data_IF_367440100551
#
_entry.id   IF_367440100551
#
_cell.length_a   1.000
_cell.length_b   1.000
_cell.length_c   1.000
_cell.angle_alpha   90.00
_cell.angle_beta   90.00
_cell.angle_gamma   90.00
#
_symmetry.space_group_name_H-M   'P 1'
#
loop_
_entity.id
_entity.type
_entity.pdbx_description
1 polymer ?
#
# COMPACT_ATOMS: atom_id res chain seq x y z
N UNK A 1 1.15 12.45 27.84
CA UNK A 1 2.25 12.74 27.23
C UNK A 1 2.07 12.83 25.81
N UNK A 2 3.06 13.60 25.06
CA UNK A 2 3.49 13.79 23.28
C UNK A 2 3.56 12.02 22.94
N UNK A 3 2.87 12.26 21.83
CA UNK A 3 3.29 10.86 21.07
C UNK A 3 4.67 10.69 20.51
N UNK A 4 5.29 9.53 20.14
CA UNK A 4 6.51 9.54 19.70
C UNK A 4 6.86 10.08 18.45
N UNK A 5 5.74 9.62 17.60
CA UNK A 5 5.80 10.10 16.29
C UNK A 5 4.45 11.21 16.51
N UNK A 6 4.53 12.20 15.45
CA UNK A 6 3.71 12.95 15.58
C UNK A 6 3.00 13.09 13.88
N UNK A 7 3.46 12.26 13.29
CA UNK A 7 2.90 12.35 11.77
C UNK A 7 2.97 10.79 11.13
N UNK A 8 2.31 10.01 10.43
CA UNK A 8 2.61 9.13 10.23
C UNK A 8 1.73 8.66 8.42
N UNK A 9 2.88 8.06 7.96
CA UNK A 9 2.32 7.78 6.46
C UNK A 9 2.41 6.55 6.23
N UNK A 10 1.07 5.96 5.83
CA UNK A 10 0.89 4.30 5.80
C UNK A 10 0.55 3.99 3.93
N UNK A 11 0.70 2.58 3.72
CA UNK A 11 0.77 2.30 2.79
C UNK A 11 -0.70 2.27 2.63
N UNK A 12 -1.76 1.77 1.63
CA UNK A 12 -2.69 1.10 1.63
C UNK A 12 -3.03 -0.69 1.47
N UNK A 13 -2.46 -0.82 0.16
CA UNK A 13 -2.97 -2.58 0.19
C UNK A 13 -2.21 -3.20 1.45
N UNK A 14 -2.55 -4.25 2.03
CA UNK A 14 -1.52 -5.22 2.39
C UNK A 14 -1.49 -4.50 3.86
N UNK A 15 -1.51 -3.34 4.01
CA UNK A 15 -1.18 -2.45 5.37
C UNK A 15 -2.39 -1.63 5.93
N UNK A 16 -3.27 -1.38 5.72
CA UNK A 16 -4.47 -0.83 6.35
C UNK A 16 -5.74 -1.32 5.15
N UNK A 17 -5.37 -1.87 4.36
CA UNK A 17 -6.84 -2.70 3.49
C UNK A 17 -6.24 -4.10 2.90
N UNK A 18 -6.70 -4.94 3.28
CA UNK A 18 -7.02 -6.18 2.53
C UNK A 18 -7.67 -5.94 0.74
N UNK A 19 -6.99 -5.98 0.22
CA UNK A 19 -6.89 -5.73 -1.00
C UNK A 19 -6.64 -7.16 -2.33
N UNK A 20 -6.08 -8.06 -1.40
CA UNK A 20 -5.12 -9.09 -2.02
C UNK A 20 -6.41 -10.08 -2.91
N UNK A 21 -7.31 -10.30 -2.53
CA UNK A 21 -8.26 -11.35 -3.64
C UNK A 21 -9.42 -10.38 -4.86
N UNK A 22 -9.36 -8.85 -4.71
CA UNK A 22 -10.10 -8.73 -5.91
C UNK A 22 -8.88 -8.33 -6.72
N UNK A 23 -7.65 -8.20 -6.20
CA UNK A 23 -6.75 -8.10 -6.94
C UNK A 23 -6.04 -9.27 -7.87
N UNK A 24 -6.20 -10.42 -7.35
CA UNK A 24 -5.91 -11.80 -7.41
C UNK A 24 -7.33 -12.32 -8.67
N UNK A 25 -8.48 -11.54 -8.27
CA UNK A 25 -9.59 -12.04 -8.99
C UNK A 25 -9.66 -11.11 -10.60
N UNK A 26 -9.03 -10.09 -10.43
CA UNK A 26 -9.17 -8.90 -11.86
C UNK A 26 -7.70 -9.64 -12.72
N UNK A 27 -6.47 -9.91 -11.74
CA UNK A 27 -5.33 -10.60 -12.70
C UNK A 27 -5.60 -12.51 -13.21
N UNK A 28 -6.59 -12.82 -12.68
CA UNK A 28 -6.94 -14.32 -13.38
C UNK A 28 -8.28 -14.34 -14.26
N UNK A 29 -9.09 -12.79 -13.88
CA UNK A 29 -10.02 -13.22 -14.89
C UNK A 29 -9.12 -12.29 -16.09
N UNK A 30 -7.95 -11.78 -16.47
CA UNK A 30 -7.27 -10.85 -17.47
C UNK A 30 -6.80 -12.53 -17.78
N UNK A 31 -6.02 -13.37 -17.44
CA UNK A 31 -5.34 -14.43 -17.47
C UNK A 31 -6.56 -15.40 -18.06
N UNK A 32 -7.70 -15.91 -17.97
CA UNK A 32 -8.67 -16.30 -18.57
C UNK A 32 -9.20 -15.97 -19.69
N UNK A 33 -9.32 -14.61 -20.09
CA UNK A 33 -9.83 -13.36 -21.18
C UNK A 33 -8.41 -13.93 -22.87
N UNK A 34 -7.49 -13.90 -21.90
CA UNK A 34 -6.04 -14.16 -22.83
C UNK A 34 -5.98 -15.73 -23.19
N UNK A 35 -6.47 -16.25 -22.54
CA UNK A 35 -6.02 -18.15 -22.12
C UNK A 35 -4.98 -18.53 -21.29
N UNK A 36 -4.36 -17.78 -20.55
CA UNK A 36 -2.81 -18.10 -19.95
C UNK A 36 -3.42 -18.79 -18.79
N UNK A 37 -2.53 -19.17 -18.24
CA UNK A 37 -2.76 -19.66 -16.52
C UNK A 37 -2.84 -18.93 -15.71
N UNK A 38 -3.84 -19.44 -14.94
CA UNK A 38 -4.27 -18.15 -13.28
C UNK A 38 -3.39 -18.85 -12.08
N UNK A 39 -3.28 -18.03 -11.01
CA UNK A 39 -2.16 -18.25 -10.37
C UNK A 39 -3.73 -18.49 -8.75
N UNK A 40 -2.91 -18.88 -8.19
CA UNK A 40 -3.81 -18.65 -6.09
C UNK A 40 -3.52 -17.68 -5.71
N UNK A 41 -4.25 -16.75 -5.25
CA UNK A 41 -4.67 -15.94 -4.37
C UNK A 41 -3.39 -14.85 -3.70
N UNK A 42 -2.72 -16.51 -2.75
CA UNK A 42 -1.40 -16.56 -1.99
C UNK A 42 -0.27 -16.24 -3.02
N UNK A 43 -0.37 -16.42 -4.40
CA UNK A 43 0.47 -15.99 -5.49
C UNK A 43 0.89 -14.76 -5.41
N UNK A 44 -0.71 -14.23 -5.50
CA UNK A 44 -0.55 -13.01 -5.61
C UNK A 44 0.47 -11.58 -4.45
N UNK A 45 0.38 -12.63 -3.33
CA UNK A 45 0.89 -11.80 -2.35
C UNK A 45 2.25 -10.72 -3.09
N UNK A 46 3.35 -11.27 -3.79
CA UNK A 46 4.52 -11.05 -4.41
C UNK A 46 4.21 -10.65 -5.92
N UNK A 47 3.03 -10.37 -6.96
CA UNK A 47 2.68 -9.70 -7.80
C UNK A 47 2.51 -8.16 -7.67
N UNK A 48 2.02 -8.03 -6.06
CA UNK A 48 1.57 -6.71 -6.06
C UNK A 48 2.41 -5.94 -4.95
N UNK A 49 2.12 -4.50 -5.22
CA UNK A 49 2.88 -3.77 -4.19
C UNK A 49 3.97 -2.91 -5.26
N UNK A 50 4.03 -2.98 -6.45
CA UNK A 50 4.78 -1.73 -7.51
C UNK A 50 3.85 -1.32 -8.41
N UNK A 51 2.63 -0.95 -8.08
CA UNK A 51 1.48 -0.43 -8.54
C UNK A 51 1.10 -1.90 -10.16
N UNK A 52 -0.54 -1.07 -11.07
CA UNK A 52 -0.85 -1.89 -11.29
C UNK A 52 0.26 -2.16 -13.01
N UNK A 53 0.96 -1.44 -13.16
CA UNK A 53 1.82 -2.14 -14.59
C UNK A 53 3.11 -3.02 -14.60
N UNK A 54 2.96 -3.38 -13.10
CA UNK A 54 4.70 -3.97 -12.69
C UNK A 54 3.32 -5.22 -12.20
N UNK A 55 2.53 -5.33 -11.80
CA UNK A 55 0.86 -6.58 -11.63
C UNK A 55 0.95 -7.28 -13.18
N UNK A 56 0.54 -6.72 -13.98
CA UNK A 56 0.42 -6.89 -15.45
C UNK A 56 1.45 -7.61 -15.14
N UNK A 57 2.55 -6.82 -15.61
CA UNK A 57 3.91 -7.49 -16.16
C UNK A 57 4.20 -8.97 -15.30
N UNK A 58 3.89 -9.33 -14.04
CA UNK A 58 3.97 -10.24 -13.11
C UNK A 58 3.22 -11.54 -13.56
N UNK A 59 1.86 -11.40 -13.94
CA UNK A 59 1.46 -12.40 -14.09
C UNK A 59 1.44 -12.73 -15.98
N UNK A 60 1.37 -11.70 -16.70
CA UNK A 60 1.48 -12.18 -17.88
C UNK A 60 2.81 -13.34 -18.63
N UNK A 61 1.99 -14.50 -19.58
CA UNK A 61 3.45 -15.45 -19.74
C UNK A 61 5.06 -14.67 -20.13
N UNK A 62 6.23 -15.38 -20.04
CA UNK A 62 7.14 -14.95 -20.28
C UNK A 62 7.31 -14.45 -21.84
N UNK A 63 6.61 -15.37 -22.60
CA UNK A 63 6.63 -15.36 -24.40
C UNK A 63 6.20 -14.20 -25.01
N UNK A 64 5.01 -13.28 -24.18
CA UNK A 64 4.68 -11.65 -24.21
C UNK A 64 5.69 -11.02 -23.61
N UNK A 65 6.51 -11.07 -23.02
CA UNK A 65 7.61 -10.20 -22.50
C UNK A 65 8.25 -9.45 -23.43
N UNK A 66 7.91 -7.99 -23.41
CA UNK A 66 8.31 -6.73 -24.44
C UNK A 66 7.11 -6.86 -25.22
N UNK A 67 6.23 -7.23 -25.47
CA UNK A 67 5.20 -7.35 -26.26
C UNK A 67 4.26 -5.87 -25.86
N UNK A 68 4.14 -4.94 -26.35
CA UNK A 68 3.52 -3.31 -25.91
C UNK A 68 2.43 -3.85 -26.11
N UNK A 69 2.12 -4.29 -27.84
CA UNK A 69 0.40 -4.52 -27.56
C UNK A 69 -0.46 -5.54 -26.88
N UNK A 70 0.31 -6.71 -26.29
CA UNK A 70 -0.19 -7.43 -25.64
C UNK A 70 -0.46 -6.93 -23.88
N UNK A 71 0.80 -6.37 -23.33
CA UNK A 71 0.60 -5.33 -22.59
C UNK A 71 -0.51 -4.53 -22.44
N UNK A 72 -0.72 -3.60 -23.59
CA UNK A 72 -1.78 -2.72 -23.03
C UNK A 72 -3.69 -3.42 -23.25
N UNK A 73 -3.59 -4.68 -24.43
CA UNK A 73 -4.54 -5.33 -24.41
C UNK A 73 -4.77 -6.08 -22.43
N UNK A 74 -4.04 -6.67 -22.00
CA UNK A 74 -3.82 -7.10 -20.57
C UNK A 74 -4.35 -6.27 -19.77
N UNK A 75 -3.57 -5.02 -19.75
CA UNK A 75 -3.73 -3.66 -18.95
C UNK A 75 -5.52 -3.38 -18.99
N UNK A 76 -5.94 -2.94 -20.01
CA UNK A 76 -7.13 -2.24 -20.46
C UNK A 76 -8.16 -3.41 -19.69
N UNK A 77 -7.91 -4.63 -19.86
CA UNK A 77 -9.08 -5.68 -19.24
C UNK A 77 -8.82 -5.99 -17.76
N UNK A 78 -7.78 -6.11 -17.17
CA UNK A 78 -7.22 -5.54 -15.65
C UNK A 78 -8.17 -4.83 -15.36
N UNK A 79 -8.17 -3.17 -15.76
CA UNK A 79 -8.75 -2.07 -15.34
C UNK A 79 -10.10 -2.08 -15.44
N UNK A 80 -10.70 -2.81 -16.24
CA UNK A 80 -12.05 -2.40 -16.96
C UNK A 80 -12.34 -3.29 -15.61
N UNK A 81 -12.27 -5.00 -15.47
CA UNK A 81 -12.58 -5.56 -14.41
C UNK A 81 -12.30 -5.54 -13.18
N UNK A 82 -11.20 -4.60 -12.76
CA UNK A 82 -11.02 -4.30 -11.25
C UNK A 82 -11.66 -3.00 -11.03
N UNK A 83 -11.81 -2.33 -11.73
CA UNK A 83 -12.86 -0.94 -11.85
C UNK A 83 -14.36 -1.60 -11.06
N UNK A 84 -14.68 -2.37 -11.80
CA UNK A 84 -16.04 -2.46 -11.49
C UNK A 84 -16.02 -3.80 -9.52
N UNK A 85 -14.74 -4.75 -9.60
CA UNK A 85 -14.46 -5.55 -8.83
C UNK A 85 -14.12 -5.52 -7.73
N UNK A 86 -13.20 -4.39 -7.30
CA UNK A 86 -12.27 -3.74 -6.53
C UNK A 86 -12.77 -3.82 -4.80
N UNK A 87 -13.74 -4.05 -5.18
CA UNK A 87 -14.83 -3.99 -3.35
C UNK A 87 -15.68 -4.81 -3.42
N UNK A 88 -14.97 -6.60 -3.92
CA UNK A 88 -16.31 -7.50 -3.93
C UNK A 88 -15.94 -8.38 -2.60
N UNK A 89 -14.58 -8.24 -2.11
CA UNK A 89 -13.58 -9.08 -1.00
C UNK A 89 -12.79 -8.14 -0.09
N UNK A 90 -12.97 -6.56 -0.41
CA UNK A 90 -12.01 -5.67 0.01
C UNK A 90 -12.22 -5.01 1.22
N UNK A 91 -11.54 -5.32 2.53
CA UNK A 91 -11.75 -4.87 3.47
C UNK A 91 -10.60 -4.33 4.72
N UNK A 92 -11.20 -3.34 5.28
CA UNK A 92 -9.76 -3.33 6.60
C UNK A 92 -9.74 -4.68 7.53
N UNK A 93 -8.38 -3.93 7.41
CA UNK A 93 -7.58 -5.35 8.71
C UNK A 93 -8.41 -5.08 9.77
N UNK A 94 -8.80 -6.05 10.56
CA UNK A 94 -9.23 -6.62 11.65
C UNK A 94 -8.49 -5.46 13.04
N UNK A 95 -8.82 -4.33 13.62
CA UNK A 95 -9.09 -3.38 14.31
C UNK A 95 -7.96 -2.18 13.80
N UNK A 96 -8.16 -2.32 12.67
CA UNK A 96 -7.50 -0.93 11.80
C UNK A 96 -8.01 0.44 11.89
N UNK A 97 -9.73 0.55 12.05
CA UNK A 97 -10.15 1.45 12.11
C UNK A 97 -10.20 2.38 13.52
N UNK A 98 -10.00 1.12 14.54
CA UNK A 98 -9.69 1.76 16.03
C UNK A 98 -8.60 1.98 16.50
N UNK A 99 -7.74 1.99 16.07
CA UNK A 99 -6.40 2.00 15.87
C UNK A 99 -5.96 3.80 15.51
N UNK A 100 -6.79 3.76 13.97
CA UNK A 100 -6.40 5.09 13.25
C UNK A 100 -7.24 6.30 14.03
N UNK A 101 -8.42 5.66 14.88
CA UNK A 101 -9.46 6.98 15.73
C UNK A 101 -8.11 6.70 16.37
N UNK A 102 -7.88 5.80 17.36
CA UNK A 102 -6.75 6.18 18.38
C UNK A 102 -5.85 7.24 18.20
N UNK A 103 -5.29 6.70 17.47
CA UNK A 103 -3.83 7.84 16.91
C UNK A 103 -4.23 9.25 16.76
N UNK A 104 -5.37 9.39 15.89
CA UNK A 104 -5.75 10.87 16.09
C UNK A 104 -6.49 10.92 16.96
N UNK A 105 -7.31 10.56 17.99
CA UNK A 105 -7.44 10.98 19.24
C UNK A 105 -6.21 11.63 20.05
N UNK A 106 -5.10 10.74 19.52
CA UNK A 106 -3.92 11.78 20.44
C UNK A 106 -3.14 12.95 19.43
N UNK A 107 -3.55 13.06 18.65
CA UNK A 107 -3.32 14.39 18.18
C UNK A 107 -2.25 13.74 16.71
N UNK A 108 -2.30 12.97 16.50
CA UNK A 108 -1.20 12.24 15.29
C UNK A 108 -1.66 12.35 14.37
N UNK A 109 -0.95 13.17 12.76
CA UNK A 109 -1.58 13.46 12.13
C UNK A 109 -1.35 12.33 11.23
N UNK A 110 -2.13 11.94 10.09
CA UNK A 110 -2.36 10.62 9.61
C UNK A 110 -2.09 10.56 7.53
N UNK A 111 -1.68 9.92 7.00
CA UNK A 111 -1.18 10.53 5.75
C UNK A 111 -1.77 9.02 5.14
N UNK A 112 -1.90 8.66 4.05
CA UNK A 112 -1.85 7.35 3.05
C UNK A 112 -0.60 7.77 2.15
N UNK A 113 0.13 7.01 1.40
CA UNK A 113 1.18 7.42 0.28
C UNK A 113 0.57 5.44 -0.46
N UNK A 114 0.48 5.29 -1.63
CA UNK A 114 0.43 4.12 -2.27
C UNK A 114 0.86 4.52 -3.36
N UNK A 115 1.43 3.08 -4.62
CA UNK A 115 1.79 2.88 -5.53
C UNK A 115 0.34 2.69 -6.11
N UNK A 116 -0.53 2.42 -5.40
CA UNK A 116 -2.29 2.67 -6.48
C UNK A 116 -2.10 3.78 -6.79
N UNK A 117 -2.69 3.57 -8.45
CA UNK A 117 -3.54 4.55 -8.67
C UNK A 117 -4.34 5.49 -8.60
N UNK A 118 -4.27 6.83 -8.20
CA UNK A 118 -4.61 7.75 -7.15
C UNK A 118 -6.35 7.72 -7.42
N UNK A 119 -6.78 7.41 -8.60
CA UNK A 119 -8.02 7.72 -9.24
C UNK A 119 -8.95 5.74 -8.72
N UNK A 120 -8.06 4.76 -8.24
CA UNK A 120 -8.40 3.77 -7.38
C UNK A 120 -8.18 3.67 -5.90
N UNK A 121 -7.34 4.36 -5.72
CA UNK A 121 -7.00 4.60 -3.93
C UNK A 121 -8.06 5.36 -3.12
N UNK A 122 -8.34 6.57 -3.91
CA UNK A 122 -9.23 7.64 -2.84
C UNK A 122 -10.83 7.33 -2.88
N UNK A 123 -10.88 6.65 -3.72
CA UNK A 123 -12.48 6.39 -3.75
C UNK A 123 -12.61 5.23 -2.59
N UNK A 124 -11.87 4.11 -2.09
CA UNK A 124 -11.59 3.19 -1.64
C UNK A 124 -11.19 3.45 -0.11
N UNK A 125 -10.23 4.77 0.01
CA UNK A 125 -9.93 5.54 1.35
C UNK A 125 -11.43 6.41 1.97
N UNK A 126 -12.26 6.59 1.16
CA UNK A 126 -13.70 7.61 1.53
C UNK A 126 -14.13 6.19 2.19
N UNK A 127 -14.54 5.51 1.55
CA UNK A 127 -15.68 4.30 1.64
C UNK A 127 -15.90 3.38 3.28
N UNK A 128 -14.30 3.27 2.87
CA UNK A 128 -13.86 1.96 4.46
C UNK A 128 -13.25 3.27 5.41
N UNK A 129 -12.70 4.38 5.55
CA UNK A 129 -12.13 5.06 6.63
C UNK A 129 -12.88 6.31 6.38
N UNK A 130 -13.60 6.91 5.54
CA UNK A 130 -13.89 8.27 5.80
C UNK A 130 -12.65 9.45 5.13
N UNK A 131 -12.90 10.42 4.38
CA UNK A 131 -11.96 11.28 4.10
C UNK A 131 -11.41 12.35 5.33
N UNK A 132 -12.19 12.31 6.56
CA UNK A 132 -11.55 12.76 7.64
C UNK A 132 -10.66 12.08 8.11
N UNK A 133 -10.27 10.76 8.03
CA UNK A 133 -9.51 10.23 9.45
C UNK A 133 -7.81 10.45 8.28
N UNK A 134 -7.75 10.69 7.29
CA UNK A 134 -6.27 10.95 6.67
C UNK A 134 -5.86 12.49 6.28
N UNK A 135 -5.08 13.43 6.79
CA UNK A 135 -4.74 14.81 6.58
C UNK A 135 -4.54 14.68 4.83
N UNK A 136 -3.61 13.81 4.18
CA UNK A 136 -3.52 13.48 3.30
C UNK A 136 -3.57 12.20 2.41
N UNK A 137 -4.23 11.80 1.07
CA UNK A 137 -4.11 10.80 0.45
C UNK A 137 -3.88 10.80 -1.07
N UNK A 138 -2.47 10.39 -0.97
CA UNK A 138 -1.55 10.34 -1.91
C UNK A 138 -1.68 8.89 -2.60
N UNK A 139 -2.19 8.80 -3.81
CA UNK A 139 -1.72 7.62 -4.89
C UNK A 139 -1.27 8.11 -5.74
N UNK A 140 -0.33 6.92 -6.62
CA UNK A 140 -0.01 6.97 -7.61
C UNK A 140 -0.39 8.14 -8.79
N UNK A 141 0.49 8.80 -9.59
CA UNK A 141 -0.03 9.86 -10.36
C UNK A 141 1.61 10.16 -10.97
N UNK A 142 1.26 10.44 -12.48
CA UNK A 142 2.38 11.03 -13.30
C UNK A 142 3.45 11.81 -12.80
N UNK A 143 3.56 13.00 -11.88
CA UNK A 143 3.93 13.99 -11.74
C UNK A 143 4.79 13.38 -10.98
N UNK A 144 4.84 12.22 -10.32
CA UNK A 144 6.55 11.83 -8.98
C UNK A 144 6.94 10.35 -9.57
N UNK A 145 7.53 9.80 -9.75
CA UNK A 145 8.44 8.34 -9.84
C UNK A 145 7.58 7.90 -8.98
N UNK A 146 7.10 6.26 -8.22
CA UNK A 146 6.65 6.02 -7.32
C UNK A 146 7.69 5.53 -6.92
N UNK A 147 6.71 4.92 -5.64
CA UNK A 147 7.44 3.92 -4.52
C UNK A 147 8.59 2.91 -4.56
N UNK A 148 9.70 2.82 -4.33
CA UNK A 148 10.49 3.42 -3.55
C UNK A 148 11.15 4.90 -3.60
N UNK A 149 11.24 5.59 -4.81
CA UNK A 149 11.87 6.93 -4.55
C UNK A 149 11.21 7.89 -3.64
N UNK A 150 12.07 8.39 -3.17
CA UNK A 150 12.17 9.29 -2.33
C UNK A 150 11.05 10.56 -2.64
N UNK A 151 10.79 11.16 -3.99
CA UNK A 151 10.02 12.46 -4.47
C UNK A 151 8.83 12.61 -3.69
N UNK A 152 8.11 11.42 -3.74
CA UNK A 152 6.43 11.55 -3.55
C UNK A 152 6.27 11.44 -2.01
N UNK A 153 7.43 10.86 -1.03
CA UNK A 153 7.30 10.73 -0.08
C UNK A 153 7.50 12.10 0.45
N UNK A 154 8.40 12.52 0.05
CA UNK A 154 9.15 13.91 -0.05
C UNK A 154 8.22 14.89 0.44
N UNK A 155 7.28 15.02 -1.29
CA UNK A 155 6.05 15.91 -1.03
C UNK A 155 4.79 16.11 0.02
N UNK A 156 4.81 14.41 -0.12
CA UNK A 156 3.49 14.18 1.28
C UNK A 156 4.15 15.03 2.76
N UNK A 157 5.32 14.40 2.83
CA UNK A 157 5.55 15.58 4.12
C UNK A 157 5.57 16.96 4.42
N UNK A 158 5.80 17.59 3.04
CA UNK A 158 6.41 18.96 2.62
C UNK A 158 4.19 19.67 2.71
N UNK A 159 3.71 19.12 2.54
CA UNK A 159 2.14 19.06 2.55
C UNK A 159 1.44 18.64 4.55
N UNK A 160 2.30 18.23 4.41
CA UNK A 160 1.73 17.68 6.14
C UNK A 160 2.10 18.46 6.89
N UNK A 161 3.43 19.54 7.05
CA UNK A 161 4.31 20.34 7.39
C UNK A 161 5.43 19.30 8.03
N UNK A 162 5.53 17.79 8.08
CA UNK A 162 6.01 17.19 8.95
C UNK A 162 7.33 16.91 9.20
N UNK A 163 8.00 16.95 10.73
CA UNK A 163 9.23 16.63 10.55
C UNK A 163 9.86 14.73 10.29
N UNK A 164 11.14 14.94 9.12
CA UNK A 164 11.48 13.78 9.30
C UNK A 164 11.65 12.73 10.94
N UNK A 165 12.31 13.38 11.69
CA UNK A 165 12.48 13.07 13.19
C UNK A 165 11.41 12.50 14.23
N UNK A 166 10.34 13.04 13.59
CA UNK A 166 8.85 12.77 14.44
C UNK A 166 7.85 11.99 13.30
N UNK A 167 8.45 11.85 12.52
CA UNK A 167 7.28 10.55 10.99
C UNK A 167 7.80 9.51 10.96
N UNK A 168 6.72 8.42 10.77
CA UNK A 168 7.07 6.94 10.71
C UNK A 168 6.25 6.54 9.28
N UNK A 169 7.01 5.89 8.39
CA UNK A 169 6.47 5.18 7.69
C UNK A 169 5.91 3.73 7.87
N UNK A 170 4.93 3.22 7.23
CA UNK A 170 4.33 2.68 7.73
C UNK A 170 3.86 1.81 6.65
N UNK A 171 4.47 0.24 6.32
CA UNK A 171 4.14 -0.54 5.14
C UNK A 171 4.12 -2.23 5.54
N UNK A 172 3.76 -3.22 4.59
CA UNK A 172 3.58 -4.15 4.56
C UNK A 172 4.75 -4.85 3.38
N UNK A 173 5.90 -4.36 2.91
CA UNK A 173 7.09 -4.67 1.72
C UNK A 173 8.18 -4.01 1.98
N UNK A 174 8.63 -4.87 1.78
CA UNK A 174 10.38 -4.31 0.93
C UNK A 174 10.44 -3.03 0.87
N UNK A 175 9.21 -2.87 -0.06
CA UNK A 175 8.92 -1.33 -1.06
C UNK A 175 8.91 -0.25 -0.04
N UNK A 176 7.79 -0.40 1.03
CA UNK A 176 7.45 0.39 2.21
C UNK A 176 8.42 0.74 2.84
N UNK A 177 9.22 -0.42 3.36
CA UNK A 177 10.88 -0.10 4.05
C UNK A 177 11.67 0.89 3.33
N UNK A 178 12.25 0.78 2.25
CA UNK A 178 12.59 1.58 1.45
C UNK A 178 11.95 2.79 1.06
N UNK A 179 11.16 3.20 1.36
CA UNK A 179 10.34 4.67 0.75
C UNK A 179 10.45 5.22 1.83
N UNK A 180 10.37 4.13 3.20
CA UNK A 180 10.63 5.71 4.67
C UNK A 180 12.81 5.85 4.60
N UNK A 181 13.10 4.76 4.35
CA UNK A 181 14.50 4.77 4.44
C UNK A 181 15.06 6.36 3.21
N UNK A 182 14.44 6.16 2.08
CA UNK A 182 14.92 6.77 0.98
C UNK A 182 14.38 8.14 1.41
N UNK A 183 13.33 8.54 2.32
CA UNK A 183 13.14 9.44 2.56
C UNK A 183 13.42 10.14 3.73
N UNK A 184 14.11 9.60 4.80
CA UNK A 184 14.90 9.72 5.87
C UNK A 184 13.92 9.76 6.90
N UNK A 185 13.20 8.91 6.53
CA UNK A 185 12.08 8.40 8.05
C UNK A 185 12.28 7.22 8.35
N UNK A 186 12.23 7.05 9.86
CA UNK A 186 11.84 5.59 10.25
C UNK A 186 10.77 4.71 9.59
N UNK A 187 11.42 3.45 9.50
CA UNK A 187 10.17 2.75 9.03
C UNK A 187 9.75 1.71 9.91
N UNK A 188 7.83 1.61 9.70
CA UNK A 188 7.54 0.20 10.55
C UNK A 188 6.75 -0.79 9.48
N UNK A 189 6.98 -2.29 9.43
CA UNK A 189 6.61 -2.87 9.22
C UNK A 189 5.43 -4.20 9.50
N UNK A 190 4.31 -3.91 9.17
CA UNK A 190 3.17 -4.32 9.51
C UNK A 190 3.34 -6.06 8.90
N UNK A 191 3.51 -7.42 9.78
CA UNK A 191 3.65 -8.54 9.02
C UNK A 191 2.26 -9.38 9.05
N UNK A 192 0.98 -8.74 9.48
CA UNK A 192 -0.13 -9.37 9.14
C UNK A 192 -0.06 -8.95 7.37
N UNK A 193 0.51 -8.14 6.74
CA UNK A 193 0.30 -7.98 5.13
C UNK A 193 0.81 -9.13 4.20
N UNK A 194 0.90 -8.58 3.09
CA UNK A 194 1.39 -9.49 2.41
C UNK A 194 2.42 -10.17 2.45
N UNK A 195 3.63 -9.68 2.73
CA UNK A 195 4.91 -9.92 2.27
C UNK A 195 5.45 -10.96 4.09
N UNK A 196 4.77 -10.29 4.86
CA UNK A 196 5.27 -11.06 6.44
C UNK A 196 6.67 -10.31 7.24
N UNK A 197 6.64 -10.73 8.39
CA UNK A 197 8.13 -10.41 9.09
C UNK A 197 9.39 -10.44 8.29
N UNK A 198 9.67 -11.96 7.89
CA UNK A 198 10.98 -12.30 7.53
C UNK A 198 11.76 -10.89 6.57
N UNK A 199 10.42 -10.63 5.67
CA UNK A 199 11.05 -10.10 4.19
C UNK A 199 11.09 -8.62 4.95
N UNK A 200 10.56 -8.25 5.91
CA UNK A 200 10.57 -6.74 6.62
C UNK A 200 11.64 -6.78 7.36
N UNK A 201 12.31 -8.08 8.28
CA UNK A 201 13.37 -7.82 8.97
C UNK A 201 14.19 -7.75 8.07
N UNK A 202 14.60 -8.49 6.72
CA UNK A 202 15.59 -8.77 5.88
C UNK A 202 15.82 -7.10 4.96
N UNK A 203 14.50 -6.72 4.81
CA UNK A 203 14.56 -4.67 4.34
C UNK A 203 15.36 -4.03 4.89
N UNK A 204 15.60 -4.48 6.57
CA UNK A 204 16.41 -3.60 7.14
C UNK A 204 14.75 -2.73 8.13
N UNK A 205 13.77 -2.86 8.27
CA UNK A 205 12.64 -1.95 9.18
C UNK A 205 13.59 -1.63 10.40
N UNK A 206 13.48 -0.49 10.66
CA UNK A 206 13.75 0.15 12.09
C UNK A 206 12.65 -0.47 13.27
N UNK A 207 11.23 -1.07 12.93
CA UNK A 207 10.16 -1.50 13.84
C UNK A 207 9.86 -2.35 12.88
N UNK A 208 9.78 -4.60 13.74
CA UNK A 208 8.48 -4.82 12.92
C UNK A 208 7.17 -5.04 14.08
N UNK A 209 6.23 -5.22 14.03
CA UNK A 209 4.79 -5.13 14.60
C UNK A 209 4.08 -6.60 13.95
N UNK A 210 3.31 -7.12 14.81
CA UNK A 210 2.46 -8.21 14.31
C UNK A 210 0.64 -7.70 14.88
N UNK A 211 0.87 -6.72 15.48
CA UNK A 211 -0.78 -6.19 15.39
C UNK A 211 -1.01 -4.57 15.27
N UNK A 212 -2.15 -4.39 15.48
CA UNK A 212 -2.36 -3.11 15.22
C UNK A 212 -2.82 -2.16 16.77
N UNK A 213 -2.93 -2.96 17.84
CA UNK A 213 -2.02 -2.54 19.02
C UNK A 213 -1.46 -2.18 19.07
N UNK A 214 -0.17 -3.20 18.76
CA UNK A 214 1.46 -3.25 19.21
C UNK A 214 2.03 -1.81 18.20
N UNK A 215 1.87 -1.47 16.97
CA UNK A 215 1.87 -0.16 15.71
C UNK A 215 1.05 0.49 16.66
N UNK A 216 0.13 0.93 17.24
CA UNK A 216 -0.79 2.07 17.98
C UNK A 216 0.34 2.77 19.64
N UNK A 217 0.85 1.38 20.09
CA UNK A 217 1.59 1.34 21.34
C UNK A 217 2.85 2.46 20.89
N UNK A 218 3.58 1.90 19.74
CA UNK A 218 4.69 2.04 19.36
C UNK A 218 4.66 3.56 19.01
N UNK A 219 3.53 3.96 17.94
CA UNK A 219 3.51 5.02 17.48
C UNK A 219 3.14 6.77 18.62
N UNK A 220 2.52 5.89 19.65
CA UNK A 220 2.36 6.63 20.98
C UNK A 220 3.21 6.85 21.95
N UNK A 221 4.42 6.12 22.07
CA UNK A 221 5.42 5.88 22.74
C UNK A 221 5.05 5.07 24.48
N UNK A 222 4.16 4.02 24.70
CA UNK A 222 3.44 3.63 25.45
C UNK A 222 3.98 2.13 25.98
#
# INVERSE_FOLDING_TARGET
MAAAFSHVIFDLDGTILNTLEDLAAAGNHTCEAHGWPTFAVDEYRYKVGNGMLKLVERFMPAEYAGDGRMFEQALAEFRAYYGEHKEDHTAPYAGTIEMLDRLRAAGVQLAVLTNKDHVSAAPLIEKYFGSERFALVQGRVDAFPPKPEAPVTLHVMEELGADPSTTLYVGDSNVDILTGHNAGLKSAGVSWGFRGRAELESAGADYVVDTQGELAALILGE
#
